data_IF_202022679052
#
_entry.id   IF_202022679052
#
_cell.length_a   1.000
_cell.length_b   1.000
_cell.length_c   1.000
_cell.angle_alpha   90.00
_cell.angle_beta   90.00
_cell.angle_gamma   90.00
#
_symmetry.space_group_name_H-M   'P 1'
#
loop_
_entity.id
_entity.type
_entity.pdbx_description
1 polymer ?
#
# COMPACT_ATOMS: atom_id res chain seq x y z
N UNK A 1 -5.34 -2.23 8.67
CA UNK A 1 -4.71 -3.24 8.39
C UNK A 1 -4.90 -3.73 8.70
N UNK A 2 -5.37 -4.73 10.51
CA UNK A 2 -5.70 -5.84 10.85
C UNK A 2 -6.63 -6.34 10.51
N UNK A 3 -7.66 -5.44 9.79
CA UNK A 3 -9.25 -6.11 9.27
C UNK A 3 -8.89 -6.76 7.78
N UNK A 4 -7.54 -6.63 7.09
CA UNK A 4 -7.25 -6.35 5.41
C UNK A 4 -6.25 -7.88 5.54
N UNK A 5 -6.02 -8.65 6.71
CA UNK A 5 -5.18 -9.77 6.56
C UNK A 5 -3.80 -9.31 5.55
N UNK A 6 -3.46 -8.35 5.60
CA UNK A 6 -2.11 -7.81 5.24
C UNK A 6 -1.31 -7.57 5.42
N UNK A 7 -0.10 -8.52 5.15
CA UNK A 7 1.27 -8.17 5.91
C UNK A 7 1.85 -7.39 5.49
N UNK A 8 1.89 -6.54 6.85
CA UNK A 8 2.97 -5.21 6.91
C UNK A 8 4.03 -4.71 7.83
N UNK A 9 5.16 -4.84 7.08
CA UNK A 9 6.34 -4.06 8.19
C UNK A 9 5.99 -2.79 8.88
N UNK A 10 5.73 -2.89 9.84
CA UNK A 10 5.81 -2.07 10.83
C UNK A 10 7.17 -0.96 11.27
N UNK A 11 6.92 0.14 10.65
CA UNK A 11 8.39 1.29 10.17
C UNK A 11 8.48 1.96 11.16
N UNK A 12 9.49 2.08 11.33
CA UNK A 12 9.89 3.70 12.50
C UNK A 12 10.06 4.66 12.37
N UNK A 13 9.81 5.52 11.06
CA UNK A 13 10.04 6.53 10.26
C UNK A 13 8.69 6.41 9.63
N UNK A 14 8.57 7.71 8.72
CA UNK A 14 7.58 8.09 7.81
C UNK A 14 7.15 7.62 6.86
N UNK A 15 7.15 6.04 6.56
CA UNK A 15 6.99 5.47 5.39
C UNK A 15 6.40 4.01 6.36
N UNK A 16 5.28 3.17 5.63
CA UNK A 16 5.45 1.90 5.78
C UNK A 16 5.15 0.77 5.05
N UNK A 17 6.03 -0.26 5.03
CA UNK A 17 6.23 -1.45 4.14
C UNK A 17 5.08 -2.21 4.20
N UNK A 18 4.06 -2.52 2.77
CA UNK A 18 3.44 -4.05 3.56
C UNK A 18 3.18 -4.51 1.96
N UNK A 19 3.07 -5.90 2.47
CA UNK A 19 2.95 -7.20 1.24
C UNK A 19 1.68 -6.99 0.75
N UNK A 20 1.64 -6.90 -0.68
CA UNK A 20 0.49 -7.55 -1.48
C UNK A 20 0.70 -7.99 -3.13
N UNK A 21 -0.08 -9.17 -3.04
CA UNK A 21 -0.50 -10.03 -4.77
C UNK A 21 -0.23 -9.48 -5.62
N UNK A 22 0.67 -9.13 -6.46
CA UNK A 22 0.54 -8.21 -7.76
C UNK A 22 0.39 -6.97 -7.55
N UNK A 23 1.58 -6.59 -6.36
CA UNK A 23 2.23 -5.03 -6.38
C UNK A 23 2.29 -4.23 -7.33
N UNK A 24 2.96 -4.70 -8.34
CA UNK A 24 2.45 -3.79 -9.68
C UNK A 24 1.64 -3.24 -10.61
N UNK A 25 0.15 -4.02 -10.15
CA UNK A 25 -0.66 -3.80 -10.54
C UNK A 25 -1.79 -3.12 -9.15
N UNK A 26 -1.24 -3.43 -8.09
CA UNK A 26 -1.71 -2.78 -7.35
C UNK A 26 -1.45 -1.09 -7.09
N UNK A 27 0.04 -1.26 -7.32
CA UNK A 27 0.75 0.31 -7.98
C UNK A 27 0.29 1.35 -8.66
N UNK A 28 -0.57 0.71 -9.55
CA UNK A 28 -1.15 1.44 -10.78
C UNK A 28 -2.25 1.66 -10.48
N UNK A 29 -3.06 0.71 -9.74
CA UNK A 29 -4.56 1.28 -9.25
C UNK A 29 -4.10 1.84 -8.12
N UNK A 30 -3.33 2.33 -7.31
CA UNK A 30 -3.37 3.46 -6.24
C UNK A 30 -2.89 4.80 -6.88
N UNK A 31 -2.26 4.24 -7.75
CA UNK A 31 -2.13 5.52 -8.77
C UNK A 31 -2.88 6.71 -9.48
N UNK A 32 -3.85 5.40 -9.90
CA UNK A 32 -5.21 6.23 -10.84
C UNK A 32 -6.25 6.96 -9.30
N UNK A 33 -6.21 6.28 -8.51
CA UNK A 33 -6.76 6.66 -7.03
C UNK A 33 -6.08 7.75 -6.33
N UNK A 34 -4.82 8.29 -6.99
CA UNK A 34 -4.50 9.74 -6.38
C UNK A 34 -3.42 9.29 -4.80
N UNK A 35 -3.19 7.70 -4.91
CA UNK A 35 -2.36 7.36 -4.08
C UNK A 35 -1.05 7.28 -4.43
N UNK A 36 -0.09 7.97 -4.21
CA UNK A 36 1.12 7.35 -4.30
C UNK A 36 2.06 6.81 -3.50
N UNK A 37 2.42 5.45 -4.22
CA UNK A 37 3.19 4.39 -3.18
C UNK A 37 4.43 4.33 -4.60
N UNK A 38 5.83 3.11 -3.95
CA UNK A 38 6.63 3.34 -4.23
C UNK A 38 6.62 1.66 -4.70
N UNK A 39 6.84 0.84 -5.18
CA UNK A 39 7.39 -0.44 -5.13
C UNK A 39 8.91 -0.34 -4.99
N UNK A 40 8.82 -1.67 -4.10
CA UNK A 40 10.79 -2.15 -3.36
C UNK A 40 10.73 -3.05 -4.41
N UNK A 41 10.62 -3.77 -5.63
CA UNK A 41 10.62 -4.63 -6.22
C UNK A 41 12.30 -4.78 -6.15
N UNK A 42 13.01 -3.51 -6.30
CA UNK A 42 14.12 -4.35 -6.58
C UNK A 42 15.21 -4.43 -5.26
N UNK A 43 14.27 -4.73 -3.97
CA UNK A 43 14.96 -5.24 -2.77
C UNK A 43 15.31 -6.60 -2.92
N UNK A 44 14.38 -7.44 -3.86
CA UNK A 44 14.31 -8.92 -3.59
C UNK A 44 12.72 -9.30 -3.04
N UNK A 45 11.85 -7.70 -2.78
CA UNK A 45 10.85 -7.71 -2.56
C UNK A 45 9.69 -7.43 -3.37
N UNK A 46 9.52 -8.40 -5.00
CA UNK A 46 8.40 -7.87 -5.25
C UNK A 46 7.08 -7.79 -5.13
N UNK A 47 6.84 -8.33 -4.15
CA UNK A 47 5.16 -8.10 -3.69
C UNK A 47 5.17 -6.93 -2.79
N UNK A 48 6.19 -6.30 -2.37
CA UNK A 48 6.54 -4.98 -1.43
C UNK A 48 5.87 -3.58 -2.26
N UNK A 49 5.28 -3.22 -1.74
CA UNK A 49 4.89 -1.60 -1.39
C UNK A 49 5.30 -0.66 -0.47
N UNK A 50 6.12 0.23 -0.91
CA UNK A 50 6.27 1.20 0.69
C UNK A 50 5.26 2.33 -0.09
N UNK A 51 4.61 3.24 1.22
CA UNK A 51 3.79 4.21 1.35
C UNK A 51 4.32 5.47 1.80
N UNK A 52 4.49 6.45 1.93
CA UNK A 52 4.77 7.37 3.25
C UNK A 52 3.73 7.55 4.14
N UNK A 53 3.89 7.55 5.30
CA UNK A 53 2.58 8.14 6.14
C UNK A 53 2.49 9.61 6.11
N UNK A 54 1.25 10.45 6.26
CA UNK A 54 1.22 11.83 5.77
C UNK A 54 0.05 11.75 7.27
N UNK A 55 -0.96 13.14 6.98
CA UNK A 55 -1.66 13.37 8.16
C UNK A 55 -2.71 12.26 8.24
N UNK A 56 -3.16 12.31 9.13
CA UNK A 56 -4.38 11.21 9.48
C UNK A 56 -5.15 11.38 8.40
N UNK A 57 -6.09 12.22 7.88
CA UNK A 57 -6.46 12.47 6.74
C UNK A 57 -5.98 12.02 5.60
N UNK A 58 -4.57 11.87 5.65
CA UNK A 58 -3.95 10.93 3.76
C UNK A 58 -4.44 9.73 4.05
N UNK A 59 -3.73 9.28 5.53
CA UNK A 59 -3.76 8.06 6.00
C UNK A 59 -5.26 7.14 6.03
N UNK A 60 -6.33 8.19 6.41
CA UNK A 60 -7.75 7.63 5.96
C UNK A 60 -7.71 7.55 4.62
N UNK A 61 -7.65 8.44 3.85
CA UNK A 61 -7.83 8.36 2.44
C UNK A 61 -6.93 7.02 2.21
N UNK A 62 -5.32 7.08 1.98
CA UNK A 62 -4.93 5.84 1.87
C UNK A 62 -5.73 4.48 2.27
N UNK A 63 -6.08 3.95 3.50
CA UNK A 63 -6.42 2.77 3.67
C UNK A 63 -8.12 2.67 3.08
N UNK A 64 -8.77 3.91 2.90
CA UNK A 64 -10.44 3.94 2.10
C UNK A 64 -9.87 2.68 0.19
N UNK A 65 -8.56 3.76 0.06
CA UNK A 65 -8.35 3.63 -1.28
C UNK A 65 -7.90 2.42 -1.50
N UNK A 66 -6.80 1.55 -0.56
CA UNK A 66 -6.89 0.56 -0.58
C UNK A 66 -7.46 -0.78 -0.40
N UNK A 67 -8.58 -0.39 0.39
CA UNK A 67 -9.64 -1.47 1.02
C UNK A 67 -10.39 -1.20 -0.14
N UNK A 68 -10.71 -0.60 -0.86
CA UNK A 68 -11.30 -0.47 -2.40
C UNK A 68 -10.56 -1.24 -3.85
N UNK A 69 -9.53 -1.00 -3.23
CA UNK A 69 -8.77 -1.37 -4.33
C UNK A 69 -8.08 -3.05 -4.79
N UNK A 70 -9.04 -3.50 -3.02
CA UNK A 70 -8.51 -4.93 -2.84
C UNK A 70 -9.80 -5.58 -3.00
N UNK A 71 -11.24 -4.64 -2.81
CA UNK A 71 -12.61 -5.74 -2.98
C UNK A 71 -12.28 -5.56 -4.41
N UNK A 72 -11.80 -4.34 -5.34
CA UNK A 72 -12.37 -5.00 -6.79
C UNK A 72 -10.56 -6.02 -7.27
N UNK A 73 -9.94 -6.34 -6.90
CA UNK A 73 -8.95 -7.18 -7.08
C UNK A 73 -9.16 -8.61 -6.44
N UNK A 74 -10.61 -8.96 -6.03
CA UNK A 74 -10.76 -10.19 -5.32
C UNK A 74 -11.64 -10.62 -7.27
#
# INVERSE_FOLDING_TARGET
MHGLGLEFIPSFGNFVSFKIAGAARMYRRLLELGVIVRPIASYDMPEYLRVSIGTENENEKFLSVLQQALEESK
#
